data_IF_545659016310
#
_entry.id   IF_545659016310
#
_cell.length_a   1.000
_cell.length_b   1.000
_cell.length_c   1.000
_cell.angle_alpha   90.00
_cell.angle_beta   90.00
_cell.angle_gamma   90.00
#
_symmetry.space_group_name_H-M   'P 1'
#
loop_
_entity.id
_entity.type
_entity.pdbx_description
1 polymer ?
#
# COMPACT_ATOMS: atom_id res chain seq x y z
N UNK A 1 46.34 -8.66 -80.84
CA UNK A 1 45.46 -9.58 -80.55
C UNK A 1 44.65 -8.93 -78.95
N UNK A 2 43.29 -8.20 -79.24
CA UNK A 2 42.50 -7.44 -78.15
C UNK A 2 41.74 -8.17 -78.13
N UNK A 3 41.58 -8.55 -76.31
CA UNK A 3 40.42 -9.11 -75.79
C UNK A 3 38.84 -8.30 -75.87
N UNK A 4 37.80 -8.54 -76.38
CA UNK A 4 36.65 -7.86 -76.11
C UNK A 4 35.79 -7.88 -74.14
N UNK A 5 35.56 -7.09 -74.36
CA UNK A 5 35.19 -6.53 -72.81
C UNK A 5 33.85 -6.93 -72.91
N UNK A 6 33.25 -7.73 -72.09
CA UNK A 6 31.81 -7.98 -71.95
C UNK A 6 31.26 -7.24 -70.97
N UNK A 7 29.94 -6.37 -71.23
CA UNK A 7 29.61 -5.77 -70.73
C UNK A 7 28.53 -6.49 -69.90
N UNK A 8 28.84 -6.74 -68.09
CA UNK A 8 27.30 -7.38 -67.88
C UNK A 8 26.27 -6.47 -67.06
N UNK A 9 25.60 -5.96 -67.94
CA UNK A 9 24.57 -5.11 -66.96
C UNK A 9 23.41 -6.18 -65.84
N UNK A 10 23.72 -5.37 -64.44
CA UNK A 10 23.09 -6.52 -63.70
C UNK A 10 22.16 -4.82 -63.11
N UNK A 11 20.72 -5.51 -63.55
CA UNK A 11 19.25 -5.05 -63.08
C UNK A 11 19.35 -5.36 -61.61
N UNK A 12 19.08 -4.05 -61.01
CA UNK A 12 19.13 -4.48 -59.39
C UNK A 12 17.45 -4.49 -59.25
N UNK A 13 16.75 -5.31 -58.95
CA UNK A 13 15.30 -4.92 -58.76
C UNK A 13 15.23 -4.63 -57.22
N UNK A 14 14.93 -3.21 -57.12
CA UNK A 14 14.34 -3.04 -55.56
C UNK A 14 12.99 -3.25 -55.59
N UNK A 15 12.75 -4.84 -54.59
CA UNK A 15 11.60 -5.00 -53.81
C UNK A 15 11.34 -3.83 -52.66
N UNK A 16 10.91 -3.10 -52.94
CA UNK A 16 10.28 -2.16 -51.31
C UNK A 16 9.38 -3.25 -50.57
N UNK A 17 9.72 -3.85 -49.68
CA UNK A 17 9.07 -4.81 -48.85
C UNK A 17 8.34 -3.42 -47.85
N UNK A 18 7.17 -3.33 -48.05
CA UNK A 18 5.86 -2.86 -47.25
C UNK A 18 5.82 -3.86 -45.82
N UNK A 19 7.15 -3.11 -44.94
CA UNK A 19 6.23 -4.01 -43.78
C UNK A 19 5.29 -3.25 -43.19
N UNK A 20 3.84 -4.22 -42.75
CA UNK A 20 2.71 -3.34 -41.83
C UNK A 20 3.63 -2.34 -40.62
N UNK A 21 3.67 -1.23 -40.64
CA UNK A 21 4.13 -0.50 -39.29
C UNK A 21 2.23 -1.02 -38.00
N UNK A 22 3.05 -2.09 -37.59
CA UNK A 22 2.50 -2.72 -36.27
C UNK A 22 2.55 -1.19 -35.59
N UNK A 23 1.17 -0.63 -35.06
CA UNK A 23 0.95 0.39 -34.22
C UNK A 23 1.16 0.00 -33.24
N UNK A 24 2.34 -0.04 -31.96
CA UNK A 24 2.14 -0.48 -30.84
C UNK A 24 1.04 0.36 -30.26
N UNK A 25 0.19 0.49 -29.74
CA UNK A 25 -0.60 1.71 -29.15
C UNK A 25 -0.30 1.17 -27.60
N UNK A 26 0.73 2.28 -26.70
CA UNK A 26 0.45 1.81 -25.34
C UNK A 26 -0.69 1.31 -24.83
N UNK A 27 -0.54 0.34 -24.02
CA UNK A 27 -1.79 -0.24 -23.40
C UNK A 27 -1.66 0.35 -22.28
N UNK A 28 -2.62 1.86 -21.86
CA UNK A 28 -2.76 2.23 -20.80
C UNK A 28 -3.35 1.48 -19.70
N UNK A 29 -2.30 1.40 -18.60
CA UNK A 29 -2.72 0.12 -17.50
C UNK A 29 -3.81 1.21 -17.10
N UNK A 30 -4.83 1.25 -17.47
CA UNK A 30 -5.71 1.44 -16.47
C UNK A 30 -5.83 1.37 -15.14
N UNK A 31 -5.81 2.41 -13.80
CA UNK A 31 -5.66 1.84 -12.62
C UNK A 31 -7.29 1.83 -12.52
N UNK A 32 -7.81 0.35 -11.88
CA UNK A 32 -9.26 0.31 -11.48
C UNK A 32 -9.96 1.49 -10.76
N UNK A 33 -11.39 1.49 -11.28
CA UNK A 33 -12.23 2.77 -10.83
C UNK A 33 -11.90 2.22 -8.87
N UNK A 34 -12.29 2.83 -7.91
CA UNK A 34 -12.47 2.46 -6.84
C UNK A 34 -14.08 1.61 -6.69
N UNK A 35 -14.82 2.01 -7.42
CA UNK A 35 -15.94 1.13 -7.70
C UNK A 35 -15.50 -0.80 -8.24
N UNK A 36 -14.85 -0.65 -9.27
CA UNK A 36 -14.38 -2.34 -10.17
C UNK A 36 -13.18 -2.63 -8.93
N UNK A 37 -12.48 -2.34 -8.39
CA UNK A 37 -12.23 -2.60 -6.86
C UNK A 37 -12.89 -3.25 -5.59
N UNK A 38 -14.30 -2.90 -5.70
CA UNK A 38 -15.63 -3.19 -4.93
C UNK A 38 -15.61 -2.62 -3.84
N UNK A 39 -15.35 -0.98 -3.94
CA UNK A 39 -15.95 0.03 -3.03
C UNK A 39 -17.08 0.72 -3.59
N UNK A 40 -17.69 1.20 -2.87
CA UNK A 40 -18.97 1.67 -2.99
C UNK A 40 -18.81 3.10 -1.38
N UNK A 41 -19.81 3.82 -2.20
CA UNK A 41 -19.94 5.30 -0.96
C UNK A 41 -20.94 4.59 0.04
N UNK A 42 -20.39 5.07 1.29
CA UNK A 42 -21.14 5.35 2.28
C UNK A 42 -21.01 6.65 3.16
N UNK A 43 -21.75 6.42 3.86
CA UNK A 43 -22.36 7.65 4.54
C UNK A 43 -21.58 8.52 5.04
N UNK A 44 -20.08 8.06 5.13
CA UNK A 44 -19.36 8.66 6.36
C UNK A 44 -17.41 8.56 5.49
N UNK A 45 -18.00 7.55 4.20
CA UNK A 45 -16.52 7.25 3.39
C UNK A 45 -16.92 6.59 2.34
N UNK A 46 -16.17 5.51 2.44
CA UNK A 46 -16.36 4.25 1.21
C UNK A 46 -16.24 3.00 2.01
N UNK A 47 -17.28 1.82 1.43
CA UNK A 47 -17.56 0.36 1.93
C UNK A 47 -16.93 -0.48 1.05
N UNK A 48 -16.06 -1.24 1.60
CA UNK A 48 -15.46 -2.39 0.71
C UNK A 48 -16.64 -3.46 0.95
N UNK A 49 -17.23 -4.57 -0.20
CA UNK A 49 -17.86 -5.69 -0.18
C UNK A 49 -17.08 -6.33 0.79
N UNK A 50 -16.39 -6.67 1.48
CA UNK A 50 -15.53 -7.35 2.40
C UNK A 50 -16.47 -6.82 3.88
N UNK A 51 -16.66 -5.74 4.03
CA UNK A 51 -17.61 -5.09 4.90
C UNK A 51 -16.60 -4.51 5.62
N UNK A 52 -15.63 -3.82 5.15
CA UNK A 52 -14.31 -3.11 5.76
C UNK A 52 -15.24 -1.45 5.45
N UNK A 53 -15.00 -0.16 6.69
CA UNK A 53 -15.50 0.88 6.24
C UNK A 53 -14.25 2.23 6.00
N UNK A 54 -14.18 2.60 5.56
CA UNK A 54 -13.05 3.81 4.90
C UNK A 54 -13.91 5.16 5.61
N UNK A 55 -13.95 5.48 6.37
CA UNK A 55 -15.00 7.17 6.65
C UNK A 55 -13.52 7.84 6.25
N UNK A 56 -14.13 8.50 5.62
CA UNK A 56 -13.45 10.06 4.86
C UNK A 56 -12.24 10.45 6.34
N UNK A 57 -12.62 10.44 7.71
CA UNK A 57 -11.92 10.76 8.36
C UNK A 57 -12.13 9.94 9.55
N UNK A 58 -10.81 10.27 10.27
CA UNK A 58 -10.14 9.10 11.55
C UNK A 58 -9.78 9.94 12.41
N UNK A 59 -10.48 10.59 13.87
CA UNK A 59 -9.87 11.25 14.29
C UNK A 59 -9.08 12.82 13.43
N UNK A 60 -7.47 12.59 14.05
CA UNK A 60 -6.78 13.78 12.83
C UNK A 60 -6.43 13.10 11.51
N UNK A 61 -7.02 12.19 11.09
CA UNK A 61 -6.42 11.91 9.63
C UNK A 61 -7.48 12.00 8.91
N UNK A 62 -7.08 11.92 7.33
CA UNK A 62 -7.99 12.52 6.41
C UNK A 62 -7.34 11.11 5.15
N UNK A 63 -8.80 10.11 4.97
CA UNK A 63 -8.42 9.33 3.89
C UNK A 63 -7.74 10.05 2.85
N UNK A 64 -6.54 9.20 2.04
CA UNK A 64 -6.05 9.76 0.93
C UNK A 64 -6.26 8.49 -0.24
N UNK A 65 -6.59 7.18 0.28
CA UNK A 65 -6.79 5.98 -0.60
C UNK A 65 -7.44 4.84 -0.49
N UNK A 66 -8.18 4.28 -1.25
CA UNK A 66 -8.42 3.21 -0.69
C UNK A 66 -7.46 1.47 -1.05
N UNK A 67 -7.57 0.54 -1.24
CA UNK A 67 -6.82 -0.35 -1.18
C UNK A 67 -7.30 -1.79 -1.49
N UNK A 68 -6.87 -2.19 -2.56
CA UNK A 68 -7.91 -3.65 -2.89
C UNK A 68 -7.27 -4.67 -2.64
N UNK A 69 -8.14 -5.70 -2.43
CA UNK A 69 -7.65 -6.95 -1.80
C UNK A 69 -6.03 -7.35 -2.51
N UNK A 70 -5.36 -7.93 -1.16
CA UNK A 70 -3.92 -8.74 -1.58
C UNK A 70 -3.85 -9.73 -1.01
N UNK A 71 -3.54 -11.41 -1.19
CA UNK A 71 -3.45 -12.25 -0.35
C UNK A 71 -4.30 -12.47 0.54
N UNK A 72 -4.02 -12.58 1.75
CA UNK A 72 -5.03 -12.76 3.08
C UNK A 72 -5.54 -11.30 3.54
N UNK A 73 -5.20 -9.94 3.31
CA UNK A 73 -5.88 -8.82 3.17
C UNK A 73 -6.94 -8.62 1.98
N UNK A 74 -8.56 -8.31 2.78
CA UNK A 74 -9.24 -8.26 2.02
C UNK A 74 -9.28 -6.78 1.79
N UNK A 75 -9.14 -6.00 2.02
CA UNK A 75 -9.09 -4.45 1.99
C UNK A 75 -8.42 -3.64 2.36
N UNK A 76 -8.41 -2.19 2.21
CA UNK A 76 -7.57 -1.45 3.75
C UNK A 76 -7.86 0.21 3.01
N UNK A 77 -7.27 1.20 4.23
CA UNK A 77 -7.29 2.55 3.21
C UNK A 77 -6.06 3.00 3.89
N UNK A 78 -5.93 3.98 3.31
CA UNK A 78 -4.25 4.54 4.30
C UNK A 78 -5.02 6.13 4.41
N UNK A 79 -4.08 6.55 5.06
CA UNK A 79 -5.07 8.04 6.02
C UNK A 79 -3.29 8.58 6.13
N UNK A 80 -3.74 10.11 5.94
CA UNK A 80 -2.98 10.83 6.31
C UNK A 80 -3.17 11.45 7.61
N UNK A 81 -2.08 12.22 8.48
CA UNK A 81 -2.37 12.91 9.46
C UNK A 81 -1.62 14.18 9.47
N UNK A 82 -1.23 15.12 10.87
CA UNK A 82 -0.45 16.13 10.45
C UNK A 82 0.82 15.75 10.83
N UNK A 83 1.83 16.55 10.14
CA UNK A 83 3.34 16.46 10.24
C UNK A 83 3.65 15.38 9.42
N UNK A 84 3.18 14.67 8.48
CA UNK A 84 3.41 13.60 7.69
C UNK A 84 3.14 12.09 8.58
N UNK A 85 2.76 12.45 9.64
CA UNK A 85 1.65 10.71 10.11
C UNK A 85 0.92 10.12 9.10
N UNK A 86 1.21 8.23 8.83
CA UNK A 86 0.67 8.10 7.86
C UNK A 86 -0.09 6.21 8.26
N UNK A 87 -1.19 6.52 8.31
CA UNK A 87 -1.69 5.51 8.69
C UNK A 87 -2.42 4.41 7.71
N UNK A 88 -2.25 3.40 8.17
CA UNK A 88 -2.75 2.21 7.17
C UNK A 88 -3.73 1.19 7.53
N UNK A 89 -5.13 1.17 7.42
CA UNK A 89 -6.21 -0.11 8.19
C UNK A 89 -6.33 -0.98 7.06
N UNK A 90 -6.00 -2.01 7.57
CA UNK A 90 -6.43 -3.15 6.47
C UNK A 90 -7.36 -4.28 7.29
N UNK A 91 -8.27 -4.60 6.60
CA UNK A 91 -8.84 -6.07 7.26
C UNK A 91 -8.66 -7.14 6.72
N UNK A 92 -8.51 -8.42 7.45
CA UNK A 92 -8.34 -9.65 6.84
C UNK A 92 -9.44 -10.58 7.16
N UNK A 93 -9.01 -11.72 6.58
CA UNK A 93 -9.88 -13.30 7.06
C UNK A 93 -9.70 -13.04 8.53
N UNK A 94 -10.57 -13.79 9.04
CA UNK A 94 -11.37 -14.14 10.38
C UNK A 94 -9.66 -15.08 11.11
N UNK A 95 -9.09 -14.88 12.30
CA UNK A 95 -8.13 -16.06 12.26
C UNK A 95 -6.71 -15.50 11.60
N UNK A 96 -6.62 -14.71 10.94
CA UNK A 96 -5.12 -14.63 10.58
C UNK A 96 -4.85 -13.02 10.42
N UNK A 97 -5.32 -12.22 10.92
CA UNK A 97 -4.51 -10.89 11.33
C UNK A 97 -3.63 -11.09 12.12
N UNK A 98 -3.69 -11.91 13.40
CA UNK A 98 -2.25 -12.27 14.21
C UNK A 98 -1.04 -12.60 13.80
N UNK A 99 -1.09 -13.85 12.64
CA UNK A 99 -0.04 -14.17 11.96
C UNK A 99 0.47 -12.87 10.93
N UNK A 100 -0.64 -11.90 10.30
CA UNK A 100 0.07 -10.80 9.61
C UNK A 100 1.02 -9.86 10.65
N UNK A 101 0.68 -9.62 11.73
CA UNK A 101 1.41 -8.96 12.70
C UNK A 101 2.83 -9.84 13.24
N UNK A 102 2.58 -11.16 13.05
CA UNK A 102 4.02 -11.91 13.31
C UNK A 102 5.04 -11.85 12.00
N UNK A 103 4.47 -11.76 10.88
CA UNK A 103 4.52 -11.91 9.34
C UNK A 103 5.64 -10.39 9.41
N UNK A 104 4.69 -9.24 9.94
CA UNK A 104 5.17 -7.72 10.13
C UNK A 104 6.75 -8.08 10.92
N UNK A 105 6.82 -8.61 12.04
CA UNK A 105 7.57 -8.98 12.97
C UNK A 105 8.88 -9.50 12.64
N UNK A 106 8.61 -10.66 11.62
CA UNK A 106 10.07 -11.19 11.15
C UNK A 106 10.49 -10.37 9.88
N UNK A 107 10.02 -10.05 9.53
CA UNK A 107 9.77 -9.09 7.79
C UNK A 107 11.15 -8.40 8.58
N UNK A 108 10.83 -7.33 9.54
CA UNK A 108 11.62 -6.06 10.15
C UNK A 108 12.80 -6.47 10.65
N UNK A 109 12.79 -7.63 11.30
CA UNK A 109 14.07 -7.82 12.12
C UNK A 109 15.30 -8.58 11.02
N UNK A 110 14.62 -9.24 9.71
CA UNK A 110 15.28 -9.85 8.65
C UNK A 110 15.83 -8.75 8.14
N UNK A 111 15.10 -7.91 7.72
CA UNK A 111 15.57 -6.44 7.18
C UNK A 111 16.69 -5.88 8.17
N UNK A 112 17.15 -5.93 9.24
CA UNK A 112 17.73 -5.42 10.04
C UNK A 112 17.29 -4.18 11.41
N UNK A 113 15.86 -3.86 11.26
CA UNK A 113 15.34 -2.78 11.93
C UNK A 113 15.51 -3.33 13.79
N UNK A 114 15.44 -2.00 14.32
CA UNK A 114 15.71 -1.79 15.74
C UNK A 114 14.66 -2.03 16.25
N UNK A 115 14.02 -3.17 17.38
CA UNK A 115 12.68 -2.59 18.02
C UNK A 115 12.60 -2.06 18.83
N UNK A 116 11.25 -1.29 18.61
CA UNK A 116 11.01 -0.18 19.73
C UNK A 116 9.83 -0.34 21.02
N UNK A 117 10.32 0.15 22.29
CA UNK A 117 9.43 -0.48 22.71
C UNK A 117 8.81 1.33 23.33
N UNK A 118 7.44 1.10 22.77
CA UNK A 118 5.94 2.57 22.87
C UNK A 118 5.79 2.25 24.36
N UNK A 119 5.19 3.45 25.32
CA UNK A 119 4.30 3.72 26.17
C UNK A 119 3.17 3.21 26.38
N UNK A 120 2.35 2.90 27.40
CA UNK A 120 0.66 3.11 27.40
C UNK A 120 0.27 1.95 26.22
N UNK A 121 -1.07 2.27 25.94
CA UNK A 121 -1.73 1.55 25.07
C UNK A 121 -0.81 1.41 23.71
N UNK A 122 0.03 2.42 23.42
CA UNK A 122 0.96 1.70 21.88
C UNK A 122 1.33 0.62 22.42
N UNK A 123 1.98 0.19 23.44
CA UNK A 123 2.78 -0.72 23.50
C UNK A 123 2.56 -1.97 23.55
N UNK A 124 1.31 -2.15 22.67
CA UNK A 124 0.61 -3.34 22.54
C UNK A 124 0.83 -3.57 20.83
N UNK A 125 1.60 -2.77 20.45
CA UNK A 125 1.77 -2.75 19.13
C UNK A 125 3.16 -3.72 18.56
N UNK A 126 3.38 -4.14 17.50
CA UNK A 126 4.79 -4.54 17.06
C UNK A 126 5.92 -3.24 16.74
N UNK A 127 6.90 -3.00 17.25
CA UNK A 127 7.28 -1.26 16.79
C UNK A 127 8.96 -1.58 16.06
N UNK A 128 9.41 -0.71 15.18
CA UNK A 128 10.63 -0.57 14.64
C UNK A 128 11.31 0.79 14.09
N UNK A 129 12.42 0.85 14.57
CA UNK A 129 12.88 1.82 13.91
C UNK A 129 13.55 1.13 12.54
N UNK A 130 12.75 2.26 11.83
CA UNK A 130 13.43 2.25 9.91
C UNK A 130 14.33 2.84 9.86
N UNK A 131 14.70 4.26 10.15
CA UNK A 131 15.57 5.59 10.04
C UNK A 131 15.78 6.11 10.78
N UNK A 132 17.08 6.28 10.83
CA UNK A 132 17.46 7.63 11.94
C UNK A 132 17.92 8.72 11.50
N UNK A 133 17.79 9.84 12.59
CA UNK A 133 17.80 11.21 11.46
C UNK A 133 18.19 11.94 12.64
N UNK A 134 19.44 11.90 13.23
CA UNK A 134 19.81 13.06 14.49
C UNK A 134 19.01 14.52 14.49
N UNK A 135 18.50 14.63 15.28
CA UNK A 135 17.75 13.99 16.41
C UNK A 135 16.76 13.54 16.41
N UNK A 136 16.04 12.67 15.55
CA UNK A 136 15.31 11.79 15.09
C UNK A 136 15.18 10.55 14.85
N UNK A 137 13.87 9.97 14.57
CA UNK A 137 14.13 8.75 14.43
C UNK A 137 12.25 8.21 13.49
N UNK A 138 12.31 7.46 12.31
CA UNK A 138 11.36 6.80 11.76
C UNK A 138 10.71 6.05 12.22
N UNK A 139 10.00 5.64 12.73
CA UNK A 139 9.65 4.23 12.99
C UNK A 139 8.45 3.98 13.04
N UNK A 140 7.99 2.73 12.53
CA UNK A 140 6.70 2.26 11.81
C UNK A 140 6.31 0.82 13.05
N UNK A 141 4.70 0.75 13.36
CA UNK A 141 4.38 0.10 14.35
C UNK A 141 2.88 -0.15 14.24
N UNK A 142 2.42 -1.83 13.81
CA UNK A 142 1.56 -2.41 13.94
C UNK A 142 1.08 -2.98 14.97
N UNK A 143 -0.50 -2.67 14.40
CA UNK A 143 -1.51 -3.17 15.94
C UNK A 143 -2.35 -4.20 14.97
N UNK A 144 -2.78 -5.26 16.16
CA UNK A 144 -3.69 -6.19 15.42
C UNK A 144 -5.34 -6.09 16.43
N UNK A 145 -6.31 -6.09 15.72
CA UNK A 145 -7.34 -6.01 16.34
C UNK A 145 -8.21 -7.88 16.30
N UNK A 146 -8.51 -8.66 16.71
CA UNK A 146 -9.91 -9.42 16.65
C UNK A 146 -10.96 -9.00 16.55
N UNK A 147 -11.62 -9.09 15.25
CA UNK A 147 -12.86 -8.64 15.29
C UNK A 147 -14.06 -10.05 15.07
N UNK A 148 -15.06 -9.79 15.43
CA UNK A 148 -16.55 -10.64 15.03
C UNK A 148 -16.54 -11.44 13.70
N UNK A 149 -16.40 -10.82 12.80
CA UNK A 149 -16.20 -11.38 11.14
C UNK A 149 -14.81 -11.38 10.85
N UNK A 150 -14.19 -10.25 11.32
CA UNK A 150 -12.83 -9.62 10.25
C UNK A 150 -11.74 -9.60 11.56
N UNK A 151 -10.37 -10.39 11.19
CA UNK A 151 -9.57 -9.06 11.92
C UNK A 151 -9.28 -7.71 11.40
N UNK A 152 -7.98 -7.16 11.93
CA UNK A 152 -7.65 -5.97 11.39
C UNK A 152 -6.29 -5.95 11.88
N UNK A 153 -5.59 -5.08 10.95
CA UNK A 153 -4.46 -4.49 11.46
C UNK A 153 -4.45 -2.79 11.07
N UNK A 154 -3.99 -1.91 12.00
CA UNK A 154 -3.47 -0.93 11.87
C UNK A 154 -1.97 -0.76 11.97
N UNK A 155 -1.29 -0.09 10.64
CA UNK A 155 0.32 0.18 10.94
C UNK A 155 0.22 1.75 10.52
N UNK A 156 0.79 2.44 11.56
CA UNK A 156 1.33 3.99 11.81
C UNK A 156 2.83 4.00 11.61
N UNK A 157 3.35 5.03 10.55
CA UNK A 157 4.26 5.55 10.47
C UNK A 157 4.50 6.96 11.43
N UNK A 158 5.77 7.17 11.99
CA UNK A 158 5.48 8.42 13.01
C UNK A 158 6.97 8.60 13.07
N UNK A 159 7.72 9.76 13.67
CA UNK A 159 8.97 10.64 13.78
C UNK A 159 9.01 10.52 15.81
N UNK A 160 10.00 9.61 15.81
CA UNK A 160 10.33 10.14 17.47
C UNK A 160 11.44 10.86 17.69
N UNK A 161 11.52 11.96 18.72
CA UNK A 161 9.96 11.76 19.73
C UNK A 161 9.57 12.61 19.22
N UNK A 162 9.45 13.05 18.18
CA UNK A 162 8.67 14.86 17.65
C UNK A 162 6.84 14.48 17.56
N UNK A 163 6.62 13.28 17.22
CA UNK A 163 5.19 12.61 17.39
C UNK A 163 4.48 11.60 18.10
N UNK A 164 5.50 11.44 19.02
CA UNK A 164 4.96 10.35 20.31
C UNK A 164 4.18 10.55 20.61
N UNK A 165 3.54 11.84 21.41
CA UNK A 165 2.66 12.51 22.02
C UNK A 165 1.27 12.05 20.92
N UNK A 166 1.29 12.35 19.77
CA UNK A 166 0.34 11.89 18.30
C UNK A 166 -0.53 10.63 18.23
N UNK A 167 0.71 9.47 19.15
CA UNK A 167 0.30 7.71 18.71
C UNK A 167 -0.92 7.48 19.47
N UNK A 168 -0.91 7.84 20.79
CA UNK A 168 -2.03 7.25 21.66
C UNK A 168 -3.48 7.72 21.13
N UNK A 169 -3.46 9.35 21.07
CA UNK A 169 -4.54 9.95 20.13
C UNK A 169 -5.37 9.08 18.74
N UNK A 170 -4.57 9.27 17.88
CA UNK A 170 -4.20 7.98 16.80
C UNK A 170 -4.86 6.82 16.93
N UNK A 171 -4.12 6.06 17.98
CA UNK A 171 -4.39 4.68 18.59
C UNK A 171 -6.11 5.08 18.71
N UNK A 172 -6.39 5.40 20.28
CA UNK A 172 -7.74 5.54 20.42
C UNK A 172 -8.72 6.10 19.00
N UNK A 173 -8.61 7.07 18.08
CA UNK A 173 -9.33 7.45 17.09
C UNK A 173 -9.28 6.14 15.93
N UNK A 174 -8.53 5.24 15.94
CA UNK A 174 -9.11 4.35 15.05
C UNK A 174 -9.69 2.57 15.72
N UNK A 175 -9.04 2.97 16.83
CA UNK A 175 -9.98 1.53 17.86
C UNK A 175 -11.53 1.99 17.96
N UNK A 176 -11.92 3.26 18.02
CA UNK A 176 -13.24 3.48 17.78
C UNK A 176 -14.16 3.65 16.86
N UNK A 177 -13.30 3.85 15.68
CA UNK A 177 -13.75 3.50 14.06
C UNK A 177 -13.87 2.50 14.26
N UNK A 178 -12.87 0.99 14.29
CA UNK A 178 -13.03 -0.22 14.71
C UNK A 178 -14.02 -1.16 15.23
N UNK A 179 -14.25 -0.48 16.67
CA UNK A 179 -15.87 -0.89 16.95
C UNK A 179 -17.09 -0.85 16.29
N UNK A 180 -17.36 -0.01 15.55
CA UNK A 180 -18.72 0.74 14.72
C UNK A 180 -18.14 -0.02 13.39
N UNK A 181 -17.16 -1.40 12.91
CA UNK A 181 -17.18 -2.23 11.91
C UNK A 181 -17.94 -3.81 12.37
N UNK A 182 -18.15 -4.16 13.64
CA UNK A 182 -18.39 -5.11 14.09
C UNK A 182 -19.81 -5.48 14.03
#
# INVERSE_FOLDING_TARGET
>A
MKPKRLAVTLATALMLWMLPERSITPALSQVPSEEEAGWENDIDGLRHFSGLRCPDTVGPFYRIKVMESEGTSLSGCIYTGRDGLTAVLRNHLQGTGRQEAFTFSRNYKQAGFDPVTLSGAAANGVSFRTRDWTPTSLCETLWYFAGARADFTLWIAFTLPTQEAEIGPALAAFTETLARQN
#
